data_IF_696912084749
#
_entry.id   IF_696912084749
#
_cell.length_a   1.000
_cell.length_b   1.000
_cell.length_c   1.000
_cell.angle_alpha   90.00
_cell.angle_beta   90.00
_cell.angle_gamma   90.00
#
_symmetry.space_group_name_H-M   'P 1'
#
loop_
_entity.id
_entity.type
_entity.pdbx_description
1 polymer ?
#
# COMPACT_ATOMS: atom_id res chain seq x y z
N UNK A 1 -7.84 -18.79 -1.27
CA UNK A 1 -8.27 -18.21 0.09
C UNK A 1 -7.53 -19.11 1.25
N UNK A 2 -7.38 -18.80 2.21
CA UNK A 2 -6.89 -20.30 3.57
C UNK A 2 -7.80 -20.09 4.46
N UNK A 3 -7.96 -21.20 5.40
CA UNK A 3 -8.78 -21.75 6.05
C UNK A 3 -7.98 -20.73 7.29
N UNK A 4 -9.00 -20.10 8.41
CA UNK A 4 -8.90 -19.66 9.65
C UNK A 4 -8.59 -20.78 10.98
N UNK A 5 -7.85 -19.73 11.38
CA UNK A 5 -7.74 -20.43 12.98
C UNK A 5 -8.63 -21.58 13.36
N UNK A 6 -8.37 -22.86 14.21
CA UNK A 6 -9.27 -23.41 14.55
C UNK A 6 -10.77 -23.25 15.69
N UNK A 7 -11.87 -23.97 15.57
CA UNK A 7 -13.05 -22.98 15.75
C UNK A 7 -13.99 -24.14 15.71
N UNK A 8 -15.06 -23.73 16.18
CA UNK A 8 -16.38 -24.29 16.40
C UNK A 8 -17.14 -25.17 15.10
N UNK A 9 -16.71 -24.17 14.10
CA UNK A 9 -17.03 -24.26 12.75
C UNK A 9 -16.39 -25.50 12.24
N UNK A 10 -16.88 -26.32 11.68
CA UNK A 10 -16.52 -27.46 11.05
C UNK A 10 -16.46 -27.22 9.61
N UNK A 11 -15.04 -28.30 9.09
CA UNK A 11 -14.84 -28.22 7.15
C UNK A 11 -15.83 -28.01 6.35
N UNK A 12 -16.75 -28.62 6.54
CA UNK A 12 -18.19 -28.40 6.10
C UNK A 12 -18.89 -26.89 5.82
N UNK A 13 -18.99 -26.42 6.87
CA UNK A 13 -19.58 -25.36 7.28
C UNK A 13 -18.70 -23.90 6.54
N UNK A 14 -17.37 -24.22 6.54
CA UNK A 14 -16.17 -22.98 6.32
C UNK A 14 -16.81 -23.26 4.78
N UNK A 15 -16.94 -24.75 3.73
CA UNK A 15 -16.92 -24.35 3.15
C UNK A 15 -17.97 -23.78 2.39
N UNK A 16 -18.53 -23.80 2.82
CA UNK A 16 -20.49 -23.24 2.62
C UNK A 16 -20.36 -22.01 2.90
N UNK A 17 -19.90 -21.12 3.91
CA UNK A 17 -19.81 -19.55 4.40
C UNK A 17 -18.49 -19.23 2.97
N UNK A 18 -17.39 -20.13 2.52
CA UNK A 18 -16.47 -19.37 1.85
C UNK A 18 -17.33 -19.39 0.10
N UNK A 19 -18.06 -20.51 -0.31
CA UNK A 19 -18.91 -20.37 -1.47
C UNK A 19 -19.96 -19.49 -1.22
N UNK A 20 -20.72 -19.39 -0.38
CA UNK A 20 -21.84 -17.71 -0.32
C UNK A 20 -20.58 -16.47 -0.49
N UNK A 21 -20.04 -16.72 0.20
CA UNK A 21 -18.44 -15.28 0.43
C UNK A 21 -18.30 -14.73 -1.62
N UNK A 22 -17.81 -15.95 -2.02
CA UNK A 22 -17.58 -16.07 -3.09
C UNK A 22 -18.89 -15.90 -4.16
N UNK A 23 -19.82 -15.92 -4.34
CA UNK A 23 -21.06 -16.05 -5.16
C UNK A 23 -21.86 -14.34 -4.68
N UNK A 24 -21.43 -13.71 -3.37
CA UNK A 24 -22.13 -12.55 -3.35
C UNK A 24 -20.79 -12.04 -3.42
N UNK A 25 -19.77 -11.88 -3.91
CA UNK A 25 -18.80 -11.64 -4.39
C UNK A 25 -18.80 -10.82 -6.01
N UNK A 26 -19.20 -11.91 -6.51
CA UNK A 26 -19.66 -12.30 -8.37
C UNK A 26 -21.08 -11.35 -8.26
N UNK A 27 -21.76 -11.34 -7.47
CA UNK A 27 -23.15 -10.49 -7.80
C UNK A 27 -23.57 -9.29 -7.10
N UNK A 28 -22.17 -8.82 -6.55
CA UNK A 28 -21.95 -7.68 -5.88
C UNK A 28 -23.74 -7.49 -4.79
N UNK A 29 -24.34 -8.98 -4.66
CA UNK A 29 -25.13 -9.20 -3.35
C UNK A 29 -25.15 -8.33 -1.79
N UNK A 30 -24.54 -7.77 -1.27
CA UNK A 30 -23.81 -7.17 -0.05
C UNK A 30 -25.39 -7.28 0.41
N UNK A 31 -24.55 -7.73 1.62
CA UNK A 31 -25.48 -7.94 2.99
C UNK A 31 -25.87 -6.90 3.60
N UNK A 32 -25.42 -6.20 4.17
CA UNK A 32 -25.31 -4.60 4.66
C UNK A 32 -24.38 -3.23 3.94
N UNK A 33 -24.52 -2.23 3.89
CA UNK A 33 -23.91 -1.13 3.88
C UNK A 33 -23.89 -0.55 4.72
N UNK A 34 -22.82 0.15 5.21
CA UNK A 34 -22.51 1.07 6.20
C UNK A 34 -21.52 2.79 5.95
N UNK A 35 -22.34 3.53 5.74
CA UNK A 35 -22.27 5.25 5.50
C UNK A 35 -21.19 5.38 6.71
N UNK A 36 -20.36 5.50 6.47
CA UNK A 36 -19.42 6.43 7.32
C UNK A 36 -18.91 8.01 6.62
N UNK A 37 -19.36 9.20 7.19
CA UNK A 37 -19.00 10.51 7.17
C UNK A 37 -17.48 10.31 6.94
N UNK A 38 -16.95 11.32 6.41
CA UNK A 38 -15.76 11.63 6.37
C UNK A 38 -15.82 13.46 6.67
N UNK A 39 -14.47 13.72 7.76
CA UNK A 39 -15.05 14.84 8.38
C UNK A 39 -13.74 15.36 8.00
N UNK A 40 -12.85 14.44 7.40
CA UNK A 40 -11.23 14.90 7.69
C UNK A 40 -10.36 14.42 6.49
N UNK A 41 -9.44 14.93 6.03
CA UNK A 41 -8.85 14.55 5.14
C UNK A 41 -7.38 13.66 4.71
N UNK A 42 -7.40 13.31 6.40
CA UNK A 42 -6.74 12.03 6.68
C UNK A 42 -7.15 10.93 7.24
N UNK A 43 -6.92 10.24 6.40
CA UNK A 43 -7.55 8.60 7.21
C UNK A 43 -6.58 7.34 6.13
N UNK A 44 -7.10 5.90 6.93
CA UNK A 44 -6.20 5.00 6.27
C UNK A 44 -7.96 4.21 6.22
N UNK A 45 -7.90 2.85 5.36
CA UNK A 45 -8.49 1.53 5.51
C UNK A 45 -7.25 0.36 4.87
N UNK A 46 -8.07 -0.35 6.29
CA UNK A 46 -6.75 -1.53 6.14
C UNK A 46 -7.28 -2.67 7.11
N UNK A 47 -7.05 -3.70 6.50
CA UNK A 47 -8.04 -4.97 7.17
C UNK A 47 -9.16 -5.15 7.79
N UNK A 48 -9.81 -4.04 6.97
CA UNK A 48 -11.14 -4.36 7.36
C UNK A 48 -11.84 -3.14 8.42
N UNK A 49 -10.09 -2.27 9.22
CA UNK A 49 -10.56 -1.06 9.95
C UNK A 49 -10.27 0.18 9.12
N UNK A 50 -11.35 0.90 9.37
CA UNK A 50 -11.42 2.43 8.81
C UNK A 50 -11.50 3.28 10.16
N UNK A 51 -10.09 4.22 9.62
CA UNK A 51 -9.32 5.42 10.73
C UNK A 51 -9.29 6.86 10.07
N UNK A 52 -10.14 7.45 10.74
CA UNK A 52 -9.84 9.08 10.01
C UNK A 52 -9.32 9.75 11.42
N UNK A 53 -8.79 10.81 11.19
CA UNK A 53 -8.12 12.09 12.38
C UNK A 53 -9.90 13.11 12.31
N UNK A 54 -9.78 12.87 13.95
CA UNK A 54 -10.81 13.82 14.44
C UNK A 54 -10.28 14.70 15.57
N UNK A 55 -10.49 15.74 15.37
CA UNK A 55 -10.25 16.58 16.62
C UNK A 55 -9.28 16.87 17.50
N UNK A 56 -7.87 16.39 16.34
CA UNK A 56 -6.86 15.96 17.47
C UNK A 56 -6.10 14.48 17.75
N UNK A 57 -7.28 13.55 17.54
CA UNK A 57 -7.45 12.04 18.18
C UNK A 57 -8.02 11.39 16.37
N UNK A 58 -8.32 10.22 16.64
CA UNK A 58 -8.52 9.09 15.79
C UNK A 58 -9.71 8.39 15.66
N UNK A 59 -11.11 8.60 14.81
CA UNK A 59 -11.81 7.69 15.07
C UNK A 59 -11.87 6.16 13.98
N UNK A 60 -12.03 5.50 14.85
CA UNK A 60 -11.91 4.45 14.31
C UNK A 60 -13.02 3.57 13.92
N UNK A 61 -13.50 2.74 13.25
CA UNK A 61 -14.67 1.43 12.62
C UNK A 61 -13.96 0.63 12.39
N UNK A 62 -13.88 -0.68 13.04
CA UNK A 62 -14.56 -2.20 12.69
C UNK A 62 -15.72 -2.53 11.24
N UNK A 63 -15.24 -2.58 10.18
CA UNK A 63 -16.47 -3.12 9.30
C UNK A 63 -17.01 -4.69 9.86
N UNK A 64 -18.38 -4.48 9.95
CA UNK A 64 -18.45 -6.15 9.80
C UNK A 64 -19.13 -7.03 8.93
N UNK A 65 -18.33 -8.31 9.02
CA UNK A 65 -18.65 -9.39 8.29
C UNK A 65 -19.40 -10.38 8.54
N UNK A 66 -20.98 -10.52 8.10
CA UNK A 66 -21.56 -11.90 8.76
C UNK A 66 -20.89 -13.27 8.21
N UNK A 67 -20.19 -13.32 7.28
CA UNK A 67 -20.11 -14.75 6.82
C UNK A 67 -18.41 -15.22 6.89
N UNK A 68 -17.95 -14.00 7.47
CA UNK A 68 -16.60 -14.32 8.05
C UNK A 68 -16.83 -13.48 10.38
N UNK A 69 -18.03 -14.24 10.94
CA UNK A 69 -18.60 -13.85 11.94
C UNK A 69 -17.44 -12.52 12.68
N UNK A 70 -17.04 -11.45 11.93
CA UNK A 70 -16.47 -9.98 12.32
C UNK A 70 -18.29 -8.79 12.78
N UNK A 71 -17.82 -8.61 14.00
CA UNK A 71 -18.88 -7.84 14.47
C UNK A 71 -18.55 -6.33 13.88
N UNK A 72 -19.78 -5.00 13.87
CA UNK A 72 -19.26 -4.02 13.78
C UNK A 72 -18.61 -3.44 15.44
N UNK A 73 -17.75 -2.55 15.22
CA UNK A 73 -17.27 -1.72 16.37
C UNK A 73 -16.64 -0.32 16.07
N UNK A 74 -17.04 0.71 16.62
CA UNK A 74 -16.15 1.83 16.88
C UNK A 74 -15.72 2.50 17.97
N UNK A 75 -14.51 3.09 18.15
CA UNK A 75 -14.01 3.48 18.70
C UNK A 75 -13.37 4.72 18.97
N UNK A 76 -12.61 5.91 19.78
CA UNK A 76 -11.92 6.69 19.21
C UNK A 76 -10.36 6.56 20.35
N UNK A 77 -9.40 7.11 19.84
CA UNK A 77 -8.58 7.40 20.38
C UNK A 77 -8.38 9.44 20.50
N UNK A 78 -8.82 9.46 21.58
CA UNK A 78 -8.48 11.04 22.53
C UNK A 78 -7.36 11.27 22.53
N UNK A 79 -6.75 12.59 22.21
CA UNK A 79 -5.67 13.33 22.49
C UNK A 79 -4.53 12.27 22.09
N UNK A 80 -4.38 12.30 20.97
CA UNK A 80 -2.65 11.39 20.55
C UNK A 80 -1.62 12.11 21.14
N UNK A 81 -1.85 13.30 21.20
CA UNK A 81 -0.89 14.37 22.09
C UNK A 81 0.56 14.36 20.91
N UNK A 82 0.50 14.11 19.87
CA UNK A 82 1.36 14.73 18.33
C UNK A 82 0.41 15.18 17.41
N UNK A 83 1.06 16.10 16.53
CA UNK A 83 0.37 16.69 14.76
C UNK A 83 0.72 15.75 14.19
N UNK A 84 -0.47 15.50 13.91
CA UNK A 84 -0.82 13.58 13.04
C UNK A 84 -0.38 14.51 11.28
N UNK A 85 0.82 14.53 10.70
CA UNK A 85 1.04 14.21 9.60
C UNK A 85 0.51 13.56 8.35
N UNK A 86 0.65 12.08 8.82
CA UNK A 86 -0.02 10.75 7.96
C UNK A 86 0.13 9.77 9.23
N UNK A 87 -0.95 8.38 9.05
CA UNK A 87 -0.70 7.42 9.76
C UNK A 87 -0.82 5.99 8.96
N UNK A 88 -0.84 5.35 9.57
CA UNK A 88 -0.60 3.56 9.25
C UNK A 88 -2.00 3.02 9.73
N UNK A 89 -2.80 1.65 9.89
CA UNK A 89 -3.29 1.07 10.56
C UNK A 89 -2.95 -0.21 10.33
N UNK A 90 -2.38 -1.14 11.40
CA UNK A 90 -2.79 -2.65 11.24
C UNK A 90 -3.28 -3.18 12.24
N UNK A 91 -4.38 -3.93 12.33
CA UNK A 91 -5.34 -4.10 13.33
C UNK A 91 -5.10 -5.89 12.94
N UNK A 92 -4.00 -6.51 12.02
CA UNK A 92 -3.78 -7.95 12.58
C UNK A 92 -2.50 -7.93 14.29
N UNK A 93 -2.20 -6.53 13.76
CA UNK A 93 -0.53 -6.82 14.91
C UNK A 93 -1.14 -5.59 16.04
N UNK A 94 -2.31 -4.86 16.24
CA UNK A 94 -2.89 -4.43 17.06
C UNK A 94 -1.90 -2.70 16.91
N UNK A 95 -1.43 -2.74 15.71
CA UNK A 95 -0.21 -1.15 15.14
C UNK A 95 -1.11 -0.35 14.70
N UNK A 96 -0.80 0.81 15.35
CA UNK A 96 -0.78 2.22 14.76
C UNK A 96 0.19 2.97 14.50
N UNK A 97 0.65 3.08 13.40
CA UNK A 97 2.06 4.11 13.39
C UNK A 97 1.80 5.93 12.48
N UNK A 98 2.22 6.59 13.46
CA UNK A 98 1.99 7.83 12.76
C UNK A 98 3.51 8.94 12.93
N UNK A 99 2.95 9.10 11.51
CA UNK A 99 4.08 10.49 11.15
C UNK A 99 4.00 11.70 11.81
N UNK A 100 4.45 12.22 12.67
CA UNK A 100 4.82 13.45 13.60
C UNK A 100 6.12 14.51 12.79
N UNK A 101 5.97 15.47 12.12
CA UNK A 101 7.32 16.82 11.69
C UNK A 101 8.14 17.08 13.05
N UNK A 102 7.76 16.24 14.20
CA UNK A 102 8.67 16.48 15.05
C UNK A 102 9.03 17.34 15.76
N UNK A 103 9.22 17.56 17.25
CA UNK A 103 9.97 18.68 17.69
C UNK A 103 11.19 19.36 17.40
N UNK A 104 12.02 18.27 16.97
CA UNK A 104 13.36 18.61 16.72
C UNK A 104 13.79 19.10 15.58
N UNK A 105 13.51 20.76 14.98
CA UNK A 105 13.56 21.22 13.92
C UNK A 105 13.18 21.09 12.79
N UNK A 106 13.70 22.00 11.48
CA UNK A 106 12.85 21.68 9.94
C UNK A 106 13.78 20.23 9.60
N UNK A 107 14.12 19.38 10.06
CA UNK A 107 14.40 18.30 9.49
C UNK A 107 14.40 16.57 9.93
N UNK A 108 13.18 16.51 11.24
CA UNK A 108 13.72 15.65 11.93
C UNK A 108 12.06 14.67 11.89
N UNK A 109 12.11 13.30 11.35
CA UNK A 109 10.93 12.88 11.34
C UNK A 109 10.29 12.01 12.35
N UNK A 110 9.52 12.29 12.76
CA UNK A 110 9.13 11.14 14.44
C UNK A 110 7.94 10.16 13.86
N UNK A 111 8.11 9.03 13.92
CA UNK A 111 7.32 7.93 13.82
C UNK A 111 7.07 7.25 15.27
N UNK A 112 5.78 7.68 15.51
CA UNK A 112 5.33 6.84 17.12
C UNK A 112 3.87 5.46 17.02
N UNK A 113 5.18 4.50 17.63
CA UNK A 113 4.35 3.17 17.28
C UNK A 113 3.42 3.00 18.40
N UNK A 114 2.24 2.68 18.26
CA UNK A 114 1.16 2.97 19.12
C UNK A 114 0.76 1.82 19.01
N UNK A 115 -0.75 1.34 20.00
CA UNK A 115 -1.40 0.16 20.33
C UNK A 115 -2.32 1.05 19.41
N UNK A 116 -3.28 0.20 18.24
CA UNK A 116 -4.49 0.85 17.50
C UNK A 116 -5.79 0.61 18.45
N UNK A 117 -5.93 -0.03 19.48
CA UNK A 117 -7.08 -0.20 20.56
C UNK A 117 -6.88 1.08 21.61
N UNK A 118 -5.74 1.05 22.25
CA UNK A 118 -5.60 1.88 23.29
C UNK A 118 -4.83 3.32 23.01
N UNK A 119 -4.24 3.58 21.83
CA UNK A 119 -3.88 4.91 21.76
C UNK A 119 -2.26 4.95 22.67
N UNK A 120 -1.40 3.93 23.57
CA UNK A 120 -0.66 4.10 24.28
C UNK A 120 0.70 3.53 23.60
N UNK A 121 2.02 4.09 23.73
CA UNK A 121 2.92 2.63 23.15
C UNK A 121 2.57 1.31 23.19
N UNK A 122 3.08 1.10 21.60
CA UNK A 122 3.02 -0.21 21.32
C UNK A 122 3.78 -1.58 21.92
N UNK A 123 3.55 -2.49 22.36
CA UNK A 123 4.02 -3.25 23.73
C UNK A 123 5.17 -4.20 23.08
N UNK A 124 5.35 -4.41 21.48
CA UNK A 124 5.88 -5.20 20.51
C UNK A 124 7.60 -4.27 20.38
N UNK A 125 7.29 -2.78 20.81
CA UNK A 125 8.14 -1.44 20.00
C UNK A 125 9.60 -1.54 20.85
N UNK A 126 10.56 -1.90 20.69
CA UNK A 126 11.48 -1.54 22.24
C UNK A 126 11.18 0.13 22.24
N UNK A 127 11.54 0.83 23.56
CA UNK A 127 11.41 1.53 24.28
C UNK A 127 12.16 2.88 23.57
N UNK A 128 12.08 3.92 23.25
CA UNK A 128 11.11 5.03 23.55
C UNK A 128 9.54 4.39 22.54
N UNK A 129 8.99 3.63 21.68
CA UNK A 129 8.15 3.05 20.50
C UNK A 129 8.07 3.96 19.54
N UNK A 130 9.47 4.70 19.31
CA UNK A 130 9.56 5.77 18.43
C UNK A 130 10.55 5.33 17.69
N UNK A 131 10.17 5.76 15.94
CA UNK A 131 11.34 5.74 15.20
C UNK A 131 11.83 7.18 15.01
N UNK A 132 13.15 7.37 14.70
CA UNK A 132 13.54 8.57 13.88
C UNK A 132 14.52 8.66 13.10
N UNK A 133 14.14 9.42 11.66
CA UNK A 133 14.55 9.91 10.66
C UNK A 133 15.14 11.42 10.41
N UNK A 134 16.32 11.44 10.41
CA UNK A 134 16.21 12.82 9.77
C UNK A 134 16.71 13.31 8.35
N UNK A 135 15.69 13.49 7.48
CA UNK A 135 15.55 13.75 6.38
C UNK A 135 15.67 15.22 5.87
N UNK A 136 16.48 16.29 5.13
CA UNK A 136 17.03 17.54 5.08
C UNK A 136 15.51 18.62 4.80
N UNK A 137 14.41 18.11 4.97
CA UNK A 137 13.56 19.00 4.69
C UNK A 137 11.94 18.59 5.24
N UNK A 138 11.52 19.64 5.28
CA UNK A 138 9.88 19.56 6.12
C UNK A 138 8.64 19.11 5.28
N UNK A 139 9.23 19.67 3.93
CA UNK A 139 7.41 19.61 2.82
C UNK A 139 7.77 18.28 1.97
N UNK A 140 7.24 16.92 2.77
CA UNK A 140 7.86 15.90 2.33
C UNK A 140 6.74 15.27 2.12
N UNK A 141 6.39 14.48 1.54
CA UNK A 141 5.39 13.28 0.69
C UNK A 141 5.55 11.51 1.51
N UNK A 142 5.14 11.35 2.29
CA UNK A 142 5.33 10.56 3.12
C UNK A 142 4.13 8.96 2.02
N UNK A 143 4.70 8.12 2.02
CA UNK A 143 4.16 6.63 1.43
C UNK A 143 4.82 5.45 2.02
N UNK A 144 4.14 5.10 2.94
CA UNK A 144 3.71 3.80 4.23
C UNK A 144 3.57 2.74 3.53
N UNK A 145 4.14 1.61 3.51
CA UNK A 145 3.64 0.39 4.01
C UNK A 145 4.23 -1.08 4.99
N UNK A 146 3.60 -1.24 5.98
CA UNK A 146 3.72 -2.45 6.86
C UNK A 146 3.22 -3.69 6.66
N UNK A 147 4.68 -4.74 6.74
CA UNK A 147 4.74 -5.92 6.30
C UNK A 147 5.21 -6.94 7.80
N UNK A 148 4.88 -7.40 8.24
CA UNK A 148 4.86 -8.00 9.62
C UNK A 148 5.54 -7.30 10.82
N UNK A 149 7.09 -7.72 10.67
CA UNK A 149 8.17 -6.73 11.54
C UNK A 149 8.56 -5.70 10.75
N UNK A 150 8.32 -5.22 9.56
CA UNK A 150 8.83 -4.00 8.92
C UNK A 150 7.68 -3.11 8.25
N UNK A 151 8.19 -2.08 8.43
CA UNK A 151 7.61 -0.57 8.81
C UNK A 151 8.51 -0.02 7.21
N UNK A 152 8.09 0.29 6.34
CA UNK A 152 9.01 0.90 5.25
C UNK A 152 8.10 2.20 5.16
N UNK A 153 9.04 3.25 4.88
CA UNK A 153 8.52 4.76 4.24
C UNK A 153 9.41 5.44 3.43
N UNK A 154 8.84 5.93 2.06
CA UNK A 154 9.31 6.34 0.99
C UNK A 154 8.81 7.85 1.36
N UNK A 155 9.74 8.80 1.83
CA UNK A 155 10.73 10.32 1.69
C UNK A 155 10.27 10.75 0.28
N UNK A 156 8.82 11.31 -0.52
CA UNK A 156 9.03 12.21 -1.46
C UNK A 156 9.52 13.62 -1.59
N UNK A 157 10.16 13.82 -2.35
CA UNK A 157 10.08 15.60 -2.21
C UNK A 157 10.17 15.86 -4.11
N UNK A 158 9.46 16.85 -4.15
CA UNK A 158 9.21 17.61 -5.20
C UNK A 158 10.77 18.06 -6.35
N UNK A 159 11.67 17.72 -5.54
CA UNK A 159 13.10 17.92 -6.75
C UNK A 159 13.52 16.78 -6.60
N UNK A 160 12.76 15.31 -6.16
CA UNK A 160 13.02 14.27 -6.13
C UNK A 160 14.13 13.65 -5.71
N UNK A 161 14.69 14.13 -4.57
CA UNK A 161 15.60 13.62 -3.72
C UNK A 161 15.28 12.66 -3.03
N UNK A 162 14.47 11.81 -3.72
CA UNK A 162 13.83 10.64 -2.34
C UNK A 162 14.79 10.20 -1.44
N UNK A 163 13.99 9.33 -0.14
CA UNK A 163 14.69 8.34 0.74
C UNK A 163 13.90 6.97 0.74
N UNK A 164 13.93 5.87 0.67
CA UNK A 164 13.58 5.21 1.01
C UNK A 164 14.13 4.41 1.93
N UNK A 165 13.40 4.49 3.70
CA UNK A 165 14.12 3.50 5.12
C UNK A 165 12.70 2.77 4.88
N UNK A 166 13.55 1.27 5.76
CA UNK A 166 12.74 0.41 6.36
C UNK A 166 13.39 0.20 7.10
N UNK A 167 12.42 -0.17 8.11
CA UNK A 167 12.91 -0.86 9.52
C UNK A 167 12.39 -2.17 10.07
N UNK A 168 13.22 -2.76 10.91
CA UNK A 168 12.29 -3.43 11.78
C UNK A 168 11.61 -2.45 12.97
N UNK A 169 10.35 -2.56 13.51
CA UNK A 169 9.59 -1.92 13.89
C UNK A 169 9.64 -2.02 15.36
N UNK A 170 9.94 -3.12 15.37
CA UNK A 170 10.02 -4.17 16.78
C UNK A 170 11.07 -3.49 16.98
N UNK A 171 12.39 -3.52 16.77
CA UNK A 171 13.47 -3.76 17.64
C UNK A 171 14.21 -2.35 17.11
N UNK A 172 13.55 -1.51 16.26
CA UNK A 172 13.85 0.35 15.73
C UNK A 172 14.98 -0.01 15.02
N UNK A 173 15.82 -1.11 14.39
CA UNK A 173 16.86 -1.00 13.53
C UNK A 173 16.41 -0.38 11.95
N UNK A 174 17.27 0.25 11.71
CA UNK A 174 17.20 0.52 9.71
C UNK A 174 17.70 -1.23 9.12
N UNK A 175 17.28 -1.75 8.69
CA UNK A 175 17.55 -2.54 8.15
C UNK A 175 17.83 -2.58 6.45
N UNK A 176 17.08 -1.39 5.95
CA UNK A 176 17.86 -1.16 4.47
C UNK A 176 17.38 0.52 4.39
N UNK A 177 18.04 1.97 3.78
CA UNK A 177 18.31 2.84 4.15
C UNK A 177 18.42 3.17 2.19
N UNK A 178 17.61 4.10 1.46
CA UNK A 178 18.78 4.54 0.29
C UNK A 178 18.03 6.00 -0.07
N UNK A 179 19.02 6.70 -0.69
CA UNK A 179 18.41 7.73 -1.25
C UNK A 179 18.74 7.84 -3.01
N UNK A 180 17.66 7.77 -3.40
CA UNK A 180 17.62 7.84 -4.88
C UNK A 180 16.52 8.56 -5.86
N UNK A 181 16.34 9.29 -6.31
CA UNK A 181 15.41 10.00 -7.45
C UNK A 181 14.60 9.32 -8.29
N UNK A 182 15.31 8.11 -8.49
CA UNK A 182 14.71 6.82 -9.41
C UNK A 182 13.44 5.87 -8.31
N UNK A 183 13.47 6.08 -6.98
CA UNK A 183 12.50 5.65 -6.34
C UNK A 183 10.80 6.29 -6.33
N UNK A 184 9.98 6.17 -6.57
CA UNK A 184 8.85 7.04 -6.76
C UNK A 184 7.30 6.09 -5.84
N UNK A 185 7.75 4.97 -5.95
CA UNK A 185 6.68 4.12 -5.40
C UNK A 185 7.43 2.50 -4.37
N UNK A 186 6.85 2.02 -3.85
CA UNK A 186 7.08 0.88 -3.27
C UNK A 186 6.05 0.12 -2.57
N UNK A 187 6.47 -1.48 -2.24
CA UNK A 187 5.45 -1.94 -1.72
C UNK A 187 6.30 -3.24 -1.06
N UNK A 188 6.64 -4.53 -0.09
CA UNK A 188 6.56 -5.48 0.37
C UNK A 188 5.77 -6.19 -0.59
N UNK A 189 6.78 -7.21 -1.10
CA UNK A 189 6.47 -8.88 -1.87
C UNK A 189 6.68 -9.83 -1.01
N UNK A 190 7.12 -9.50 0.26
CA UNK A 190 7.55 -10.56 1.18
C UNK A 190 8.26 -10.20 2.42
N UNK A 191 8.66 -10.65 3.44
CA UNK A 191 9.50 -10.48 4.12
C UNK A 191 10.76 -10.25 4.12
N UNK A 192 11.48 -10.23 2.89
CA UNK A 192 12.61 -10.47 2.57
C UNK A 192 12.56 -9.16 1.25
N UNK A 193 11.64 -9.24 0.16
CA UNK A 193 11.86 -8.79 -0.63
C UNK A 193 10.85 -7.45 -0.76
N UNK A 194 11.29 -6.13 -1.55
CA UNK A 194 10.16 -4.98 -1.66
C UNK A 194 10.09 -5.43 -3.71
N UNK A 195 9.24 -4.42 -3.78
CA UNK A 195 9.05 -4.34 -5.36
C UNK A 195 9.10 -2.65 -5.22
N UNK A 196 9.35 -1.93 -6.60
CA UNK A 196 10.15 -0.81 -6.84
C UNK A 196 9.34 -0.50 -8.17
N UNK A 197 9.05 0.77 -8.05
CA UNK A 197 8.33 1.29 -9.14
C UNK A 197 10.20 2.59 -9.26
N UNK A 198 10.08 2.69 -10.51
CA UNK A 198 11.42 3.24 -10.66
C UNK A 198 10.90 4.04 -12.10
N UNK A 199 10.81 5.39 -11.74
CA UNK A 199 10.18 6.16 -13.13
C UNK A 199 11.57 7.34 -13.25
N UNK A 200 11.85 7.54 -14.83
CA UNK A 200 12.14 8.84 -15.11
C UNK A 200 11.44 9.56 -15.95
N UNK A 201 10.65 10.80 -16.04
CA UNK A 201 10.16 11.32 -16.75
C UNK A 201 10.39 11.61 -18.33
N UNK A 202 11.71 11.05 -18.52
CA UNK A 202 12.20 11.01 -20.16
C UNK A 202 12.23 9.47 -20.20
N UNK A 203 12.58 8.46 -19.75
CA UNK A 203 12.80 7.37 -20.29
C UNK A 203 11.34 6.01 -19.69
N UNK A 204 10.44 6.68 -18.99
CA UNK A 204 9.31 5.57 -18.49
C UNK A 204 9.73 4.98 -17.36
N UNK A 205 8.81 3.82 -17.10
CA UNK A 205 8.90 3.28 -15.90
C UNK A 205 9.19 1.67 -15.76
N UNK A 206 9.95 1.17 -14.98
CA UNK A 206 10.34 -0.13 -15.06
C UNK A 206 9.93 0.00 -13.23
N UNK A 207 10.10 -1.71 -13.55
CA UNK A 207 9.40 -2.60 -11.74
C UNK A 207 10.82 -3.05 -11.32
N UNK A 208 11.47 -2.96 -10.31
CA UNK A 208 12.55 -3.52 -9.54
C UNK A 208 12.28 -4.28 -8.23
N UNK A 209 12.49 -5.68 -8.49
CA UNK A 209 12.54 -6.29 -7.30
C UNK A 209 13.97 -6.18 -6.72
N UNK A 210 13.91 -5.70 -5.09
CA UNK A 210 15.11 -5.44 -4.32
C UNK A 210 14.95 -6.79 -2.78
N UNK A 211 15.99 -7.30 -2.61
CA UNK A 211 16.34 -8.12 -1.70
C UNK A 211 16.83 -6.83 -0.23
N UNK A 212 16.00 -6.34 0.20
CA UNK A 212 16.46 -5.62 2.07
C UNK A 212 16.87 -6.10 2.93
N UNK A 213 17.30 -7.48 3.47
CA UNK A 213 17.63 -8.03 3.92
C UNK A 213 19.00 -8.71 3.39
N UNK A 214 20.44 -7.81 2.82
CA UNK A 214 21.52 -8.64 2.62
C UNK A 214 22.25 -9.16 3.77
N UNK A 215 22.56 -10.52 3.36
CA UNK A 215 23.56 -11.25 4.29
C UNK A 215 24.63 -10.31 5.37
N UNK A 216 25.48 -9.65 4.30
CA UNK A 216 26.08 -8.74 5.22
C UNK A 216 25.96 -7.53 5.89
N UNK A 217 24.89 -6.81 6.63
CA UNK A 217 24.44 -6.28 7.77
C UNK A 217 25.01 -5.06 7.76
N UNK A 218 25.28 -4.46 6.39
CA UNK A 218 26.30 -2.97 5.84
C UNK A 218 24.97 -2.68 5.63
N UNK A 219 24.22 -1.45 6.13
CA UNK A 219 23.51 -0.32 5.42
C UNK A 219 23.99 0.52 4.78
N UNK A 220 23.86 0.29 3.38
CA UNK A 220 24.04 1.31 2.55
C UNK A 220 23.33 2.45 1.91
N UNK A 221 23.73 3.48 1.65
CA UNK A 221 22.57 4.76 1.03
C UNK A 221 22.41 4.23 -0.49
N UNK A 222 23.03 3.58 -0.78
CA UNK A 222 22.39 3.02 -2.41
C UNK A 222 21.85 2.31 -2.57
N UNK A 223 20.76 1.80 -3.22
CA UNK A 223 19.85 0.81 -3.46
C UNK A 223 20.41 -0.84 -3.64
N UNK A 224 20.51 -1.77 -2.72
CA UNK A 224 21.10 -2.83 -3.34
C UNK A 224 21.21 -3.21 -4.59
N UNK A 225 21.67 -4.18 -5.55
CA UNK A 225 21.60 -4.78 -6.68
C UNK A 225 20.28 -5.49 -6.50
N UNK A 226 19.77 -5.22 -7.70
CA UNK A 226 18.23 -5.57 -8.24
C UNK A 226 18.56 -7.11 -8.33
N UNK A 227 17.62 -7.59 -7.39
CA UNK A 227 17.10 -9.28 -7.99
C UNK A 227 16.58 -8.93 -9.58
N UNK A 228 15.95 -8.93 -10.13
CA UNK A 228 15.03 -8.67 -11.20
C UNK A 228 14.49 -7.37 -11.87
N UNK A 229 14.71 -6.98 -12.79
CA UNK A 229 14.18 -5.55 -13.09
C UNK A 229 13.26 -6.04 -14.43
N UNK A 230 11.96 -5.38 -14.10
CA UNK A 230 10.32 -6.04 -15.04
C UNK A 230 10.22 -4.57 -16.04
N UNK A 231 10.50 -4.69 -17.18
CA UNK A 231 10.31 -3.49 -18.06
C UNK A 231 8.73 -3.34 -18.28
N UNK A 232 8.36 -2.24 -18.13
CA UNK A 232 7.02 -1.63 -18.58
C UNK A 232 7.09 -1.23 -19.64
N UNK A 233 5.51 -1.32 -20.31
CA UNK A 233 5.73 -0.70 -21.91
C UNK A 233 5.66 0.91 -21.73
N UNK A 234 6.40 1.51 -23.09
CA UNK A 234 6.28 2.88 -22.71
C UNK A 234 4.53 2.47 -23.49
N UNK A 235 4.23 4.03 -22.15
CA UNK A 235 2.83 4.47 -22.38
C UNK A 235 2.55 5.15 -23.52
N UNK A 236 2.52 4.65 -24.85
CA UNK A 236 2.15 5.68 -25.48
C UNK A 236 0.75 6.59 -25.43
N UNK A 237 0.83 7.89 -25.07
CA UNK A 237 0.02 8.31 -24.28
C UNK A 237 -0.60 9.11 -25.80
N UNK A 238 -1.56 9.92 -26.22
CA UNK A 238 -1.83 11.25 -26.62
C UNK A 238 -0.66 12.16 -26.24
N UNK A 239 0.32 13.07 -27.09
CA UNK A 239 0.60 13.89 -27.09
C UNK A 239 -0.47 14.82 -26.48
N UNK A 240 0.40 15.77 -25.59
CA UNK A 240 -0.27 16.70 -24.95
C UNK A 240 -0.71 17.98 -26.05
N UNK A 241 -1.93 18.82 -25.63
CA UNK A 241 -2.40 19.41 -26.51
C UNK A 241 -1.00 20.38 -27.39
N UNK A 242 -0.20 20.61 -26.73
CA UNK A 242 1.26 21.59 -27.30
C UNK A 242 1.93 20.39 -28.51
N UNK A 243 1.81 18.90 -28.23
CA UNK A 243 2.12 17.84 -29.26
C UNK A 243 3.87 17.46 -28.09
N UNK A 244 3.49 17.89 -27.28
CA UNK A 244 4.79 17.15 -26.28
C UNK A 244 4.38 15.98 -25.46
N UNK A 245 5.65 15.01 -25.31
CA UNK A 245 5.23 13.70 -24.68
C UNK A 245 4.49 14.25 -23.53
N UNK A 246 3.65 13.26 -23.02
CA UNK A 246 3.20 12.94 -21.45
C UNK A 246 3.74 12.97 -20.32
N UNK A 247 4.57 13.86 -19.21
CA UNK A 247 5.47 13.47 -18.27
C UNK A 247 4.34 12.86 -16.95
N UNK A 248 5.31 11.63 -16.57
CA UNK A 248 5.00 11.29 -15.16
C UNK A 248 4.78 12.19 -14.02
N UNK A 249 3.73 12.15 -13.48
CA UNK A 249 3.60 13.13 -12.31
C UNK A 249 3.88 12.50 -11.31
N UNK A 250 3.29 11.56 -10.71
CA UNK A 250 3.22 10.93 -9.56
C UNK A 250 2.93 9.00 -9.63
N UNK A 251 3.64 8.33 -8.86
CA UNK A 251 3.82 7.11 -9.00
C UNK A 251 2.93 6.51 -7.96
N UNK A 252 2.15 5.43 -7.39
CA UNK A 252 1.91 4.13 -6.34
C UNK A 252 1.79 3.35 -6.85
N UNK A 253 2.22 2.42 -5.88
CA UNK A 253 1.89 1.13 -5.87
C UNK A 253 1.20 0.48 -4.46
N UNK A 254 0.40 -0.05 -4.40
CA UNK A 254 -1.06 -0.29 -3.57
C UNK A 254 -0.76 -2.42 -3.52
N UNK A 255 -0.73 -2.74 -2.70
CA UNK A 255 -1.01 -4.12 -2.77
C UNK A 255 -1.36 -4.21 -1.45
N UNK A 256 -2.69 -4.73 -0.86
CA UNK A 256 -3.90 -4.84 0.13
C UNK A 256 -4.52 -6.24 0.30
N UNK A 257 -4.69 -7.09 1.05
CA UNK A 257 -3.25 -6.43 2.34
C UNK A 257 -2.10 -6.73 2.44
N UNK A 258 -0.81 -6.49 3.13
CA UNK A 258 0.51 -7.00 2.78
C UNK A 258 0.58 -8.15 3.14
N UNK A 259 2.11 -8.83 2.19
CA UNK A 259 2.64 -10.29 2.42
C UNK A 259 2.21 -10.36 3.80
N UNK A 260 1.77 -12.05 3.76
CA UNK A 260 1.82 -12.62 5.33
C UNK A 260 1.09 -11.97 6.12
N UNK A 261 -0.14 -11.20 5.69
CA UNK A 261 -1.22 -10.71 6.51
C UNK A 261 -2.06 -11.72 6.82
N UNK A 262 -2.13 -11.69 8.06
CA UNK A 262 -3.58 -12.64 8.61
C UNK A 262 -4.21 -11.99 9.73
N UNK A 263 -5.47 -12.16 9.76
CA UNK A 263 -6.46 -10.97 10.45
C UNK A 263 -6.10 -11.46 12.28
N UNK A 264 -5.98 -10.83 12.92
CA UNK A 264 -5.94 -10.78 14.54
C UNK A 264 -6.56 -12.12 15.30
N UNK A 265 -5.90 -13.32 15.57
CA UNK A 265 -6.92 -14.26 16.51
C UNK A 265 -7.67 -14.22 16.63
N UNK A 266 -8.15 -13.13 17.22
CA UNK A 266 -9.08 -12.99 18.58
C UNK A 266 -10.64 -12.95 17.78
N UNK A 267 -10.40 -12.64 16.63
CA UNK A 267 -11.70 -12.53 15.58
C UNK A 267 -12.10 -13.90 15.25
N UNK A 268 -11.37 -14.79 15.30
CA UNK A 268 -11.66 -16.63 15.15
C UNK A 268 -12.39 -16.32 13.15
N UNK A 269 -12.02 -16.07 12.74
CA UNK A 269 -12.34 -15.87 11.14
C UNK A 269 -12.40 -17.59 10.76
N UNK A 270 -13.74 -17.78 10.03
CA UNK A 270 -13.36 -18.78 9.46
C UNK A 270 -12.73 -19.12 8.33
N UNK A 271 -12.00 -17.96 7.36
CA UNK A 271 -10.85 -18.08 6.34
C UNK A 271 -10.65 -16.44 6.39
N UNK A 272 -9.84 -16.16 5.76
CA UNK A 272 -8.95 -15.37 5.62
C UNK A 272 -8.48 -15.08 3.58
N UNK A 273 -7.82 -14.19 3.25
CA UNK A 273 -6.83 -14.23 2.09
C UNK A 273 -5.89 -14.90 1.86
N UNK A 274 -5.45 -15.56 0.82
CA UNK A 274 -4.26 -16.32 0.45
C UNK A 274 -3.18 -15.38 0.43
N UNK A 275 -1.85 -15.65 0.95
CA UNK A 275 -1.06 -15.55 1.04
C UNK A 275 -0.57 -15.21 -0.42
N UNK A 276 -0.88 -15.81 -1.57
CA UNK A 276 0.60 -16.13 -2.76
C UNK A 276 -0.78 -15.30 -3.85
N UNK A 277 -1.89 -15.13 -3.49
CA UNK A 277 -3.18 -14.77 -4.40
C UNK A 277 -3.84 -13.65 -4.14
N UNK A 278 -2.84 -11.97 -4.63
CA UNK A 278 -2.63 -11.12 -4.60
C UNK A 278 -3.03 -10.48 -6.09
N UNK A 279 -3.60 -9.32 -6.13
CA UNK A 279 -3.18 -8.03 -7.10
C UNK A 279 -2.62 -7.13 -6.67
N UNK A 280 -1.57 -6.82 -7.15
CA UNK A 280 -0.92 -5.46 -7.22
C UNK A 280 -1.68 -3.88 -8.11
N UNK A 281 -1.68 -3.25 -7.83
CA UNK A 281 -2.10 -1.88 -8.22
C UNK A 281 -0.89 -0.54 -8.27
N UNK A 282 -0.84 -0.47 -9.40
CA UNK A 282 0.41 0.57 -9.62
C UNK A 282 -0.43 1.42 -10.49
N UNK A 283 -0.79 2.43 -10.15
CA UNK A 283 -1.22 3.58 -10.61
C UNK A 283 -0.09 4.64 -11.30
N UNK A 284 -0.23 6.02 -12.44
CA UNK A 284 0.46 6.78 -12.76
C UNK A 284 -0.58 7.71 -13.05
N UNK A 285 0.26 8.77 -12.74
CA UNK A 285 -0.89 10.09 -12.93
C UNK A 285 0.54 10.79 -13.57
N UNK A 286 0.09 11.29 -14.89
CA UNK A 286 0.89 12.36 -15.28
C UNK A 286 0.62 13.87 -15.12
N UNK A 287 0.86 14.45 -15.66
CA UNK A 287 1.38 15.86 -15.57
C UNK A 287 0.42 16.22 -16.23
N UNK A 288 -1.11 16.93 -15.89
CA UNK A 288 -2.23 17.66 -16.81
C UNK A 288 -3.06 16.47 -16.91
N UNK A 289 -3.37 15.74 -16.26
CA UNK A 289 -4.52 15.03 -15.73
C UNK A 289 -5.19 13.57 -16.02
N UNK A 290 -4.58 13.30 -16.65
CA UNK A 290 -4.67 11.51 -16.99
C UNK A 290 -3.93 10.56 -15.95
N UNK A 291 -4.65 9.08 -15.49
CA UNK A 291 -4.51 8.55 -15.00
C UNK A 291 -4.19 7.32 -15.46
N UNK A 292 -3.07 6.59 -15.45
CA UNK A 292 -3.24 5.13 -15.58
C UNK A 292 -3.19 4.06 -14.70
N UNK A 293 -3.86 2.73 -14.47
CA UNK A 293 -4.24 2.10 -13.20
C UNK A 293 -3.74 0.77 -13.70
N UNK A 294 -2.63 0.08 -13.50
CA UNK A 294 -2.42 -1.04 -13.70
C UNK A 294 -2.67 -2.14 -12.86
N UNK A 295 -3.38 -3.62 -12.97
CA UNK A 295 -3.45 -4.14 -11.92
C UNK A 295 -2.85 -5.51 -12.49
N UNK A 296 -1.95 -5.95 -12.03
CA UNK A 296 -1.06 -7.37 -12.02
C UNK A 296 -0.99 -8.11 -10.80
N UNK A 297 -1.46 -9.53 -11.25
CA UNK A 297 -1.16 -10.98 -9.95
C UNK A 297 0.80 -10.67 -9.43
N UNK A 298 0.48 -11.49 -8.44
CA UNK A 298 1.89 -11.05 -7.45
C UNK A 298 3.13 -12.27 -8.14
N UNK A 299 2.46 -13.47 -8.19
CA UNK A 299 2.91 -14.43 -9.11
C UNK A 299 4.10 -13.92 -10.27
N UNK A 300 4.03 -13.43 -11.69
CA UNK A 300 5.15 -13.77 -12.01
C UNK A 300 6.61 -13.27 -11.15
N UNK A 301 6.10 -12.25 -10.45
CA UNK A 301 6.95 -11.58 -9.11
C UNK A 301 7.72 -12.45 -8.27
N UNK A 302 6.97 -13.23 -7.98
CA UNK A 302 7.01 -14.73 -6.93
C UNK A 302 8.11 -16.07 -7.37
N UNK A 303 7.96 -15.91 -8.97
CA UNK A 303 8.08 -16.81 -9.90
C UNK A 303 9.57 -16.57 -10.23
N UNK A 304 10.41 -15.15 -10.43
CA UNK A 304 11.29 -14.82 -10.21
C UNK A 304 12.29 -14.75 -9.09
N UNK A 305 11.53 -14.42 -8.15
CA UNK A 305 12.05 -14.53 -6.73
C UNK A 305 12.75 -16.19 -6.37
N UNK A 306 11.86 -16.85 -6.62
CA UNK A 306 11.90 -18.87 -6.57
C UNK A 306 13.18 -18.90 -7.82
N UNK A 307 13.34 -18.42 -8.90
CA UNK A 307 14.51 -18.55 -9.57
C UNK A 307 16.14 -18.18 -9.16
N UNK A 308 15.27 -17.07 -8.90
CA UNK A 308 16.78 -16.29 -8.14
C UNK A 308 17.73 -16.90 -7.03
N UNK A 309 16.52 -17.48 -5.88
CA UNK A 309 17.34 -18.04 -4.84
C UNK A 309 17.66 -19.52 -5.26
N UNK A 310 17.05 -20.44 -6.08
CA UNK A 310 17.84 -21.49 -6.61
C UNK A 310 19.12 -21.64 -7.53
N UNK A 311 19.31 -19.82 -7.21
CA UNK A 311 21.08 -19.58 -8.04
C UNK A 311 20.62 -20.18 -9.69
N UNK A 312 19.91 -20.19 -10.32
CA UNK A 312 19.34 -20.74 -11.41
C UNK A 312 19.80 -19.44 -12.34
N UNK A 313 19.39 -18.31 -11.73
CA UNK A 313 19.73 -16.92 -12.71
C UNK A 313 20.65 -15.56 -11.78
N UNK A 314 21.54 -14.89 -12.89
CA UNK A 314 21.81 -13.93 -12.04
C UNK A 314 21.29 -12.65 -11.29
N UNK A 315 21.62 -12.12 -10.74
CA UNK A 315 21.24 -10.36 -10.53
C UNK A 315 20.79 -10.04 -11.55
N UNK A 316 19.88 -9.36 -11.45
CA UNK A 316 19.34 -7.74 -12.25
C UNK A 316 18.95 -8.25 -13.64
N UNK A 317 18.83 -9.35 -13.75
CA UNK A 317 18.02 -9.93 -14.81
C UNK A 317 16.63 -8.98 -15.46
N UNK A 318 16.72 -8.72 -16.31
CA UNK A 318 15.44 -7.58 -17.15
C UNK A 318 14.73 -8.92 -17.81
N UNK A 319 13.81 -8.58 -17.75
CA UNK A 319 12.26 -9.42 -18.14
C UNK A 319 11.57 -8.81 -18.59
N UNK A 320 11.41 -8.96 -20.30
CA UNK A 320 10.40 -8.03 -21.08
C UNK A 320 9.13 -8.16 -20.99
N UNK A 321 8.35 -6.90 -20.91
CA UNK A 321 6.54 -6.75 -20.41
C UNK A 321 5.94 -7.70 -21.03
N UNK A 322 6.34 -8.33 -22.62
CA UNK A 322 5.61 -9.40 -23.17
C UNK A 322 5.96 -11.01 -22.41
N UNK A 323 6.33 -11.10 -21.21
CA UNK A 323 6.66 -12.24 -20.30
C UNK A 323 6.16 -12.43 -19.29
N UNK A 324 5.64 -11.27 -18.51
CA UNK A 324 5.58 -11.35 -17.02
C UNK A 324 3.72 -9.97 -17.44
N UNK A 325 3.44 -9.81 -17.68
CA UNK A 325 2.34 -8.80 -17.57
C UNK A 325 1.52 -8.85 -19.05
N UNK A 326 1.59 -8.78 -20.16
CA UNK A 326 0.68 -8.82 -21.62
C UNK A 326 -0.49 -9.88 -21.75
N UNK A 327 -0.39 -10.96 -20.95
CA UNK A 327 -1.59 -11.74 -20.99
C UNK A 327 -2.22 -11.87 -19.59
N UNK A 328 -1.41 -11.83 -18.18
CA UNK A 328 -1.80 -11.86 -17.36
C UNK A 328 -2.23 -10.59 -15.84
N UNK A 329 -2.34 -9.44 -16.95
CA UNK A 329 -2.11 -7.99 -16.54
C UNK A 329 -3.77 -7.60 -16.66
N UNK A 330 -4.07 -6.10 -16.83
CA UNK A 330 -5.07 -5.11 -16.71
C UNK A 330 -4.55 -3.77 -16.48
N UNK A 331 -4.56 -3.15 -17.91
CA UNK A 331 -4.53 -1.73 -17.83
C UNK A 331 -5.84 -1.15 -18.15
N UNK A 332 -5.77 -0.18 -17.60
CA UNK A 332 -6.86 1.00 -17.41
C UNK A 332 -6.15 2.59 -17.69
N UNK A 333 -6.42 3.40 -18.57
CA UNK A 333 -6.18 4.97 -18.61
C UNK A 333 -7.64 5.85 -18.67
N UNK A 334 -7.39 6.58 -17.35
CA UNK A 334 -8.98 7.88 -17.90
C UNK A 334 -8.29 8.93 -18.20
N UNK A 335 -9.43 9.43 -18.79
CA UNK A 335 -8.98 10.93 -19.22
C UNK A 335 -9.07 12.67 -18.82
N UNK A 336 -10.28 12.19 -17.50
CA UNK A 336 -10.45 13.04 -16.62
C UNK A 336 -10.25 12.35 -15.10
N UNK A 337 -9.76 13.46 -14.06
CA UNK A 337 -9.73 12.97 -12.53
C UNK A 337 -10.46 12.60 -12.01
N UNK A 338 -11.84 13.55 -12.36
CA UNK A 338 -12.62 13.36 -11.60
C UNK A 338 -13.70 11.68 -11.58
N UNK A 339 -13.02 11.28 -12.58
CA UNK A 339 -13.57 9.73 -13.29
C UNK A 339 -13.00 9.01 -12.37
N UNK A 340 -12.11 9.05 -11.27
CA UNK A 340 -11.65 7.88 -10.54
C UNK A 340 -10.95 9.01 -8.93
N UNK A 341 -11.77 8.07 -7.93
CA UNK A 341 -11.32 8.44 -7.04
C UNK A 341 -10.47 6.96 -6.34
N UNK A 342 -9.62 6.51 -6.02
CA UNK A 342 -8.55 5.18 -5.63
C UNK A 342 -8.94 5.58 -4.39
N UNK A 343 -9.78 5.15 -3.65
CA UNK A 343 -9.93 5.12 -2.01
C UNK A 343 -9.53 3.35 -1.99
N UNK A 344 -8.37 2.87 -1.42
CA UNK A 344 -8.55 1.19 -1.64
C UNK A 344 -9.09 0.31 -2.30
N UNK A 345 -8.85 0.22 -3.74
CA UNK A 345 -9.56 -0.52 -4.73
C UNK A 345 -9.07 -1.64 -5.11
N UNK A 346 -7.88 -2.23 -4.26
CA UNK A 346 -7.60 -4.05 -4.27
C UNK A 346 -7.92 -4.99 -2.74
N UNK A 347 -8.19 -5.58 -2.82
CA UNK A 347 -8.56 -6.60 -1.71
C UNK A 347 -8.15 -8.08 -2.08
N UNK A 348 -7.23 -8.56 -1.56
CA UNK A 348 -6.79 -10.05 -2.28
C UNK A 348 -6.87 -10.11 -4.38
N UNK A 349 -7.43 -10.53 -4.79
CA UNK A 349 -7.62 -10.94 -5.78
C UNK A 349 -9.00 -10.59 -6.47
N UNK A 350 -9.10 -8.89 -5.48
CA UNK A 350 -10.27 -8.67 -5.96
C UNK A 350 -10.38 -7.08 -6.00
N UNK A 351 -11.35 -6.68 -6.90
CA UNK A 351 -11.38 -4.61 -6.77
C UNK A 351 -12.89 -4.18 -7.36
N UNK A 352 -13.03 -3.20 -6.07
CA UNK A 352 -14.47 -2.39 -6.60
C UNK A 352 -13.84 -0.34 -6.63
N UNK A 353 -14.44 -0.43 -8.20
CA UNK A 353 -14.24 1.10 -8.20
C UNK A 353 -15.42 1.33 -8.33
N UNK A 354 -15.84 2.92 -7.79
CA UNK A 354 -17.15 3.57 -8.15
C UNK A 354 -17.00 4.36 -9.76
N UNK A 355 -17.61 4.37 -10.34
CA UNK A 355 -18.10 5.06 -11.75
C UNK A 355 -18.30 6.47 -11.03
N UNK A 356 -17.59 7.66 -10.65
CA UNK A 356 -18.27 8.81 -10.32
C UNK A 356 -19.39 9.64 -10.97
N UNK A 357 -20.17 9.65 -10.70
CA UNK A 357 -21.54 10.28 -11.40
C UNK A 357 -21.31 11.93 -11.21
N UNK A 358 -20.80 12.19 -12.86
CA UNK A 358 -21.07 13.70 -12.77
C UNK A 358 -21.88 14.32 -12.64
N UNK A 359 -22.27 15.17 -11.25
CA UNK A 359 -22.62 16.02 -10.81
C UNK A 359 -22.49 16.98 -12.12
N UNK A 360 -23.84 17.08 -12.98
CA UNK A 360 -24.36 17.68 -13.97
C UNK A 360 -24.09 19.34 -13.77
N UNK A 361 -24.49 19.76 -12.63
CA UNK A 361 -24.13 20.83 -12.08
C UNK A 361 -22.91 21.64 -11.54
N UNK A 362 -21.95 21.06 -11.57
CA UNK A 362 -20.48 21.79 -11.92
C UNK A 362 -20.11 21.92 -13.46
N UNK A 363 -20.59 21.32 -14.52
CA UNK A 363 -20.32 21.45 -15.50
C UNK A 363 -20.12 22.93 -15.89
N UNK A 364 -19.46 23.70 -15.26
CA UNK A 364 -18.40 25.37 -15.78
C UNK A 364 -19.17 25.45 -17.09
N UNK A 365 -20.02 26.51 -17.51
CA UNK A 365 -20.17 27.16 -19.03
C UNK A 365 -19.36 27.38 -19.95
N UNK A 366 -18.68 26.52 -20.70
CA UNK A 366 -17.78 26.42 -21.65
C UNK A 366 -18.74 27.19 -22.36
N UNK A 367 -18.18 28.37 -22.98
CA UNK A 367 -19.40 28.98 -24.53
C UNK A 367 -18.76 28.42 -25.54
N UNK A 368 -19.41 28.60 -26.55
CA UNK A 368 -19.64 28.43 -28.17
C UNK A 368 -18.05 28.86 -28.68
#
# INVERSE_FOLDING_TARGET
MEDGPPSSVTSGERLQLLRKHTATWDSMAYTATVDIPMESGCWDFYGGIFAEEKQGGLAITQLPSQLRGIPHLSWELQDIGVDIQDFRVDPAQDLLVIADNGPTGPSAHTIHLRSLSTGKPHPSAEPPSALHYIYPNDDVGLCFHISGNYLGILFLQQDGSNALVIWDWKSGNIVMESQSDAVRAFCFLSDRHILVAQGDPTYGVVIVIYDFTPSDNLVSSDLPQPVCVFQYPEMILPYDYKGKPPKIGTLTIDMFPSPGWTPHPSLSVPFHLDRDQRLIQLTVSFIRHRKAVHFFPISPFLRQISLYRSSMVATGRQIPWQDWAQNESCMRIWDRPTDFTSVCSVYGTSRIYCKAHINPNYAGRTRQ
#
